data_IF_980675034245
#
_entry.id   IF_980675034245
#
_cell.length_a   1.000
_cell.length_b   1.000
_cell.length_c   1.000
_cell.angle_alpha   90.00
_cell.angle_beta   90.00
_cell.angle_gamma   90.00
#
_symmetry.space_group_name_H-M   'P 1'
#
loop_
_entity.id
_entity.type
_entity.pdbx_description
1 polymer ?
#
# COMPACT_ATOMS: atom_id res chain seq x y z
N UNK A 1 9.09 3.90 -5.77
CA UNK A 1 9.32 2.10 -6.42
C UNK A 1 10.04 2.33 -7.74
N UNK A 2 11.25 2.99 -8.04
CA UNK A 2 11.99 2.70 -9.18
C UNK A 2 12.93 3.59 -8.68
N UNK A 3 13.93 3.87 -10.09
CA UNK A 3 15.26 4.62 -9.99
C UNK A 3 15.01 5.98 -10.50
N UNK A 4 15.86 6.80 -9.93
CA UNK A 4 15.23 8.15 -10.76
C UNK A 4 15.52 7.90 -12.48
N UNK A 5 14.16 8.52 -12.67
CA UNK A 5 13.88 8.60 -14.09
C UNK A 5 13.31 10.18 -14.53
N UNK A 6 13.86 10.14 -16.01
CA UNK A 6 12.75 11.18 -17.10
C UNK A 6 11.60 11.60 -16.92
N UNK A 7 10.60 12.70 -17.15
CA UNK A 7 9.62 12.98 -16.41
C UNK A 7 9.01 12.01 -17.71
N UNK A 8 7.78 11.73 -17.29
CA UNK A 8 6.64 10.78 -18.09
C UNK A 8 5.83 10.96 -19.16
N UNK A 9 5.78 12.51 -19.08
CA UNK A 9 4.67 13.09 -20.04
C UNK A 9 3.56 13.33 -19.64
N UNK A 10 3.10 12.34 -19.23
CA UNK A 10 1.81 11.93 -18.51
C UNK A 10 0.97 12.47 -17.33
N UNK A 11 0.21 12.80 -17.39
CA UNK A 11 -0.84 13.31 -16.32
C UNK A 11 -1.58 12.36 -15.43
N UNK A 12 -2.20 12.95 -14.21
CA UNK A 12 -3.63 12.53 -13.57
C UNK A 12 -3.00 11.23 -13.15
N UNK A 13 -4.47 10.22 -12.48
CA UNK A 13 -4.26 9.28 -11.35
C UNK A 13 -4.09 7.76 -12.55
N UNK A 14 -3.14 7.33 -12.49
CA UNK A 14 -3.18 5.48 -13.13
C UNK A 14 -3.70 4.78 -11.96
N UNK A 15 -4.19 3.15 -12.69
CA UNK A 15 -4.66 2.44 -11.69
C UNK A 15 -4.40 1.19 -11.99
N UNK A 16 -3.80 0.12 -11.67
CA UNK A 16 -3.51 -1.10 -12.21
C UNK A 16 -3.55 -2.17 -11.03
N UNK A 17 -4.32 -3.21 -11.70
CA UNK A 17 -4.93 -4.45 -10.80
C UNK A 17 -3.69 -6.24 -10.82
N UNK A 18 -3.60 -6.51 -9.75
CA UNK A 18 -2.89 -7.80 -10.52
C UNK A 18 -3.53 -8.88 -9.20
N UNK A 19 -4.00 -10.41 -9.14
CA UNK A 19 -4.49 -11.17 -7.95
C UNK A 19 -3.80 -12.49 -7.93
N UNK A 20 -3.41 -12.33 -6.86
CA UNK A 20 -3.26 -13.74 -6.12
C UNK A 20 -3.87 -14.88 -6.41
N UNK A 21 -4.04 -16.10 -6.90
CA UNK A 21 -5.22 -17.20 -6.48
C UNK A 21 -5.62 -17.48 -5.43
N UNK A 22 -6.57 -17.80 -4.93
CA UNK A 22 -7.20 -18.52 -3.76
C UNK A 22 -5.95 -19.79 -2.84
N UNK A 23 -5.67 -20.43 -4.10
CA UNK A 23 -4.52 -21.41 -3.47
C UNK A 23 -3.06 -20.38 -3.51
N UNK A 24 -2.44 -19.52 -4.12
CA UNK A 24 -1.57 -19.15 -3.83
C UNK A 24 -1.04 -17.80 -2.28
N UNK A 25 -2.86 -17.52 -2.21
CA UNK A 25 -2.96 -16.74 -0.82
C UNK A 25 -2.73 -17.46 -0.11
N UNK A 26 -3.16 -18.66 0.40
CA UNK A 26 -3.15 -19.64 1.35
C UNK A 26 -2.15 -20.04 1.56
N UNK A 27 -1.04 -19.94 0.44
CA UNK A 27 0.54 -20.55 0.74
C UNK A 27 1.21 -19.17 1.39
N UNK A 28 0.74 -17.96 1.12
CA UNK A 28 1.56 -16.67 1.31
C UNK A 28 1.51 -16.70 2.95
N UNK A 29 -0.25 -17.09 3.06
CA UNK A 29 -0.49 -17.35 4.26
C UNK A 29 0.23 -17.75 5.44
N UNK A 30 0.28 -19.39 5.05
CA UNK A 30 0.44 -20.30 5.53
C UNK A 30 2.18 -19.80 5.82
N UNK A 31 2.97 -19.86 4.43
CA UNK A 31 4.19 -19.12 4.86
C UNK A 31 4.56 -17.81 5.53
N UNK A 32 3.86 -17.34 5.75
CA UNK A 32 3.78 -16.35 6.86
C UNK A 32 4.08 -16.84 8.32
N UNK A 33 2.85 -16.96 8.12
CA UNK A 33 2.59 -17.44 9.92
C UNK A 33 3.86 -18.97 10.20
N UNK A 34 4.27 -19.72 9.66
CA UNK A 34 5.72 -20.27 9.83
C UNK A 34 6.70 -19.49 10.29
N UNK A 35 6.96 -18.36 10.18
CA UNK A 35 7.49 -17.43 10.76
C UNK A 35 7.03 -16.74 11.45
N UNK A 36 5.62 -16.86 12.13
CA UNK A 36 4.83 -15.85 13.30
C UNK A 36 4.93 -14.67 12.56
N UNK A 37 4.33 -14.35 11.16
CA UNK A 37 4.62 -13.16 10.73
C UNK A 37 2.88 -13.13 10.02
N UNK A 38 2.13 -11.72 9.19
CA UNK A 38 0.94 -11.81 8.98
C UNK A 38 1.21 -12.26 7.50
N UNK A 39 0.29 -12.08 6.79
CA UNK A 39 0.75 -11.77 4.99
C UNK A 39 0.84 -10.18 4.86
N UNK A 40 0.49 -8.89 5.80
CA UNK A 40 0.64 -8.18 5.47
C UNK A 40 2.24 -7.93 5.61
N UNK A 41 2.98 -8.17 6.40
CA UNK A 41 4.47 -8.40 6.74
C UNK A 41 4.89 -9.42 5.60
N UNK A 42 4.50 -9.83 4.80
CA UNK A 42 5.14 -10.77 3.48
C UNK A 42 5.42 -9.66 2.08
N UNK A 43 3.76 -8.76 2.24
CA UNK A 43 3.65 -7.88 1.56
C UNK A 43 4.85 -6.48 1.92
N UNK A 44 4.92 -6.37 2.58
CA UNK A 44 6.11 -5.08 3.20
C UNK A 44 7.25 -5.76 3.27
N UNK A 45 7.52 -6.95 2.79
CA UNK A 45 9.43 -7.21 2.88
C UNK A 45 8.97 -7.29 1.70
N UNK A 46 8.69 -7.94 0.45
CA UNK A 46 8.20 -7.79 -0.70
C UNK A 46 8.63 -6.29 -0.97
N UNK A 47 8.05 -5.43 -0.65
CA UNK A 47 7.69 -3.72 -0.82
C UNK A 47 9.06 -3.14 -0.83
N UNK A 48 9.59 -3.36 0.67
CA UNK A 48 11.23 -3.02 0.69
C UNK A 48 12.02 -3.75 -0.22
N UNK A 49 12.35 -4.86 -0.37
CA UNK A 49 12.95 -5.69 -1.26
C UNK A 49 12.85 -4.86 -3.06
N UNK A 50 11.88 -4.26 -3.37
CA UNK A 50 11.63 -3.47 -4.77
C UNK A 50 12.36 -2.53 -4.03
N UNK A 51 12.11 -1.12 -3.01
CA UNK A 51 12.62 -0.51 -2.94
C UNK A 51 13.94 -0.15 -2.47
N UNK A 52 14.72 -1.30 -1.80
CA UNK A 52 15.84 -1.12 -2.01
C UNK A 52 16.34 -1.80 -3.01
N UNK A 53 15.59 -2.27 -4.27
CA UNK A 53 16.45 -2.78 -5.90
C UNK A 53 16.04 -1.48 -6.46
N UNK A 54 15.43 -0.75 -6.62
CA UNK A 54 15.37 1.14 -7.12
C UNK A 54 16.22 1.85 -6.40
N UNK A 55 17.08 1.78 -5.47
CA UNK A 55 17.92 2.76 -4.80
C UNK A 55 19.05 2.01 -5.35
N UNK A 56 19.74 1.05 -5.65
CA UNK A 56 20.63 0.55 -6.52
C UNK A 56 21.76 0.22 -5.06
N UNK A 57 21.79 0.41 -4.32
CA UNK A 57 22.61 -0.37 -3.60
C UNK A 57 23.16 -1.37 -3.59
N UNK A 58 24.27 -2.39 -2.99
CA UNK A 58 24.98 -3.23 -3.53
C UNK A 58 24.87 -3.82 -1.67
N UNK A 59 25.15 -2.85 -0.81
CA UNK A 59 24.93 -3.25 1.01
C UNK A 59 24.06 -2.80 1.42
N UNK A 60 24.08 -2.98 2.89
CA UNK A 60 23.06 -2.86 3.56
C UNK A 60 22.38 -1.85 4.06
N UNK A 61 21.63 -1.33 4.02
CA UNK A 61 20.80 0.01 3.90
C UNK A 61 19.33 0.61 4.35
N UNK A 62 18.89 1.54 4.96
CA UNK A 62 17.45 1.75 5.46
C UNK A 62 16.78 1.75 4.19
N UNK A 63 15.65 1.14 4.61
CA UNK A 63 14.68 1.85 3.29
C UNK A 63 12.84 1.54 4.07
N UNK A 64 12.39 3.11 3.60
CA UNK A 64 11.37 3.66 4.43
C UNK A 64 10.31 3.57 3.11
N UNK A 65 8.84 3.74 3.98
CA UNK A 65 7.81 3.85 3.56
C UNK A 65 6.92 3.76 4.32
N UNK A 66 5.68 4.30 3.72
CA UNK A 66 4.36 4.14 4.67
C UNK A 66 3.26 3.15 4.71
N UNK A 67 3.05 2.62 6.04
CA UNK A 67 2.16 0.82 6.24
C UNK A 67 1.22 1.77 6.77
N UNK A 68 0.13 1.50 6.29
CA UNK A 68 -1.37 1.95 6.74
C UNK A 68 -2.31 1.28 7.82
N UNK A 69 -2.30 1.98 8.81
CA UNK A 69 -3.33 1.75 9.89
C UNK A 69 -4.98 2.26 10.22
N UNK A 70 -5.47 0.77 9.96
CA UNK A 70 -7.00 1.13 9.85
C UNK A 70 -7.73 2.54 11.48
N UNK A 71 -6.68 2.43 12.32
CA UNK A 71 -7.48 3.49 13.51
C UNK A 71 -8.51 2.80 14.16
N UNK A 72 -9.05 1.68 13.80
CA UNK A 72 -10.11 1.29 13.97
C UNK A 72 -9.75 -0.26 15.38
N UNK A 73 -8.29 -0.48 14.80
CA UNK A 73 -7.79 -1.56 15.98
C UNK A 73 -7.07 -0.58 17.21
N UNK A 74 -6.98 0.44 17.35
CA UNK A 74 -6.99 1.62 18.95
C UNK A 74 -7.70 1.13 19.79
N UNK A 75 -7.27 0.99 21.11
CA UNK A 75 -7.78 0.37 22.36
C UNK A 75 -8.48 1.65 22.91
N UNK A 76 -9.50 2.31 21.55
CA UNK A 76 -10.20 3.34 22.26
C UNK A 76 -11.50 2.63 22.37
N UNK A 77 -12.65 2.46 22.66
CA UNK A 77 -13.99 2.07 22.94
C UNK A 77 -14.46 2.64 22.15
N UNK A 78 -15.19 1.78 21.31
CA UNK A 78 -16.51 2.30 19.86
C UNK A 78 -15.12 2.93 18.81
N UNK A 79 -14.10 2.78 18.70
CA UNK A 79 -13.85 3.25 17.39
C UNK A 79 -13.74 2.31 16.14
N UNK A 80 -14.12 1.15 16.05
CA UNK A 80 -14.75 0.21 15.18
C UNK A 80 -15.86 1.07 14.65
N UNK A 81 -17.08 1.54 15.67
CA UNK A 81 -18.31 2.12 15.43
C UNK A 81 -18.28 3.27 14.71
N UNK A 82 -17.15 4.55 15.24
CA UNK A 82 -17.57 5.82 15.15
C UNK A 82 -17.66 5.87 13.07
N UNK A 83 -18.12 6.41 12.57
CA UNK A 83 -18.09 7.50 10.95
C UNK A 83 -16.73 8.18 11.85
N UNK A 84 -15.98 7.65 10.42
CA UNK A 84 -14.84 8.64 9.89
C UNK A 84 -13.50 7.99 8.95
N UNK A 85 -12.94 8.79 9.40
CA UNK A 85 -11.58 8.96 8.34
C UNK A 85 -10.26 8.41 9.72
N UNK A 86 -10.28 7.32 10.11
CA UNK A 86 -9.62 6.82 11.50
C UNK A 86 -8.29 6.17 11.01
N UNK A 87 -8.39 6.01 9.13
CA UNK A 87 -6.88 5.80 8.78
C UNK A 87 -5.54 6.29 9.02
N UNK A 88 -4.83 5.75 9.30
CA UNK A 88 -3.52 6.55 9.87
C UNK A 88 -2.09 5.80 8.77
N UNK A 89 -1.24 6.50 7.91
CA UNK A 89 -0.26 5.87 7.00
C UNK A 89 1.12 6.57 8.12
N UNK A 90 1.84 5.55 8.75
CA UNK A 90 2.92 5.83 9.74
C UNK A 90 3.90 5.01 8.86
N UNK A 91 5.38 5.92 9.07
CA UNK A 91 6.71 5.88 8.09
C UNK A 91 7.23 4.43 8.95
N UNK A 92 7.51 3.18 8.45
CA UNK A 92 8.36 2.21 8.45
C UNK A 92 9.47 2.11 8.50
N UNK A 93 10.86 1.93 8.92
CA UNK A 93 11.79 1.98 8.08
C UNK A 93 12.57 0.68 8.74
N UNK A 94 13.03 0.22 7.38
CA UNK A 94 13.65 -2.04 7.83
C UNK A 94 14.99 -1.69 6.99
N UNK A 95 16.18 -2.47 7.88
CA UNK A 95 17.29 -2.26 7.03
C UNK A 95 16.99 -3.70 5.80
N UNK A 96 17.57 -3.72 5.10
CA UNK A 96 17.32 -4.59 3.69
C UNK A 96 19.22 -4.54 3.29
N UNK A 97 19.61 -5.93 3.97
CA UNK A 97 20.96 -6.23 3.76
C UNK A 97 20.93 -7.45 3.18
N UNK A 98 21.65 -7.64 1.45
CA UNK A 98 21.30 -8.80 0.82
C UNK A 98 22.16 -10.09 1.69
N UNK A 99 22.84 -9.77 2.63
CA UNK A 99 24.05 -11.18 2.81
C UNK A 99 23.09 -12.01 4.10
N UNK A 100 21.81 -11.18 4.81
CA UNK A 100 21.21 -11.26 5.82
C UNK A 100 20.08 -12.54 5.44
N UNK A 101 19.93 -13.52 6.28
CA UNK A 101 18.51 -14.57 6.01
C UNK A 101 17.08 -13.25 5.89
N UNK A 102 16.57 -13.90 4.88
CA UNK A 102 15.13 -13.54 4.69
C UNK A 102 14.47 -13.57 5.81
N UNK A 103 14.17 -14.42 6.32
CA UNK A 103 13.53 -14.52 7.76
C UNK A 103 13.39 -13.62 8.59
N UNK A 104 14.56 -12.95 8.69
CA UNK A 104 15.26 -11.71 9.69
C UNK A 104 14.93 -10.37 9.51
N UNK A 105 14.84 -10.50 7.90
CA UNK A 105 13.76 -9.16 7.19
C UNK A 105 12.42 -9.22 7.94
N UNK A 106 11.78 -10.48 7.11
CA UNK A 106 10.69 -10.40 7.61
C UNK A 106 10.14 -10.18 9.14
N UNK A 107 11.10 -10.82 10.31
CA UNK A 107 10.79 -10.41 11.66
C UNK A 107 10.96 -8.92 11.95
N UNK A 108 11.85 -8.06 11.26
CA UNK A 108 12.46 -6.94 11.71
C UNK A 108 10.97 -6.32 11.11
N UNK A 109 10.51 -6.67 9.85
CA UNK A 109 9.10 -5.59 9.27
C UNK A 109 8.09 -6.04 10.42
N UNK A 110 7.46 -7.38 10.96
CA UNK A 110 6.89 -7.75 11.91
C UNK A 110 6.80 -6.89 12.98
N UNK A 111 8.21 -6.72 13.63
CA UNK A 111 8.48 -6.33 15.19
C UNK A 111 8.15 -4.65 15.07
N UNK A 112 8.85 -4.09 13.71
CA UNK A 112 8.25 -2.85 13.22
C UNK A 112 6.82 -2.66 13.15
N UNK A 113 6.14 -3.38 12.63
CA UNK A 113 4.80 -3.28 12.12
C UNK A 113 4.07 -2.73 13.53
N UNK A 114 4.42 -4.28 14.55
CA UNK A 114 4.02 -4.41 16.13
C UNK A 114 4.17 -3.03 17.30
N UNK A 115 5.40 -2.51 16.74
CA UNK A 115 5.79 -1.48 17.52
C UNK A 115 4.89 -0.15 16.84
N UNK A 116 5.01 0.27 15.48
CA UNK A 116 3.68 1.44 15.18
C UNK A 116 2.38 0.89 15.13
N UNK A 117 1.98 -0.29 15.57
CA UNK A 117 0.72 -0.18 16.29
C UNK A 117 0.08 0.48 17.47
N UNK A 118 0.46 0.83 18.33
CA UNK A 118 0.53 1.64 19.08
C UNK A 118 0.70 3.22 19.23
N UNK A 119 0.93 3.76 17.83
CA UNK A 119 0.83 5.31 17.79
C UNK A 119 0.04 5.62 15.92
N UNK A 120 -0.94 4.87 15.87
CA UNK A 120 -1.72 5.12 14.77
C UNK A 120 -2.76 6.83 15.19
N UNK A 121 -2.74 7.13 16.28
CA UNK A 121 -3.00 8.37 16.83
C UNK A 121 -1.97 9.14 16.34
N UNK A 122 -1.25 9.52 15.86
CA UNK A 122 -0.60 10.42 15.95
C UNK A 122 0.20 10.90 14.50
N UNK A 123 -0.33 12.24 13.90
CA UNK A 123 -0.75 12.48 12.51
C UNK A 123 0.87 12.69 12.30
N UNK A 124 0.78 13.25 10.84
CA UNK A 124 1.38 13.28 10.05
C UNK A 124 2.55 14.35 10.22
N UNK A 125 1.95 15.56 10.16
CA UNK A 125 2.78 16.41 10.68
C UNK A 125 3.37 16.95 11.73
N UNK A 126 2.49 16.30 13.20
CA UNK A 126 3.18 15.75 14.33
C UNK A 126 4.99 14.72 13.98
N UNK A 127 4.74 13.82 13.35
CA UNK A 127 5.64 13.08 12.93
C UNK A 127 7.08 14.06 12.41
N UNK A 128 6.84 14.63 11.49
CA UNK A 128 7.35 16.03 10.84
C UNK A 128 7.85 16.50 11.60
N UNK A 129 7.46 17.28 12.66
CA UNK A 129 7.65 18.20 13.39
C UNK A 129 8.74 17.67 14.30
N UNK A 130 8.60 16.11 15.00
CA UNK A 130 9.38 15.30 16.16
C UNK A 130 10.70 15.00 15.48
N UNK A 131 10.63 14.41 13.96
CA UNK A 131 11.66 14.23 12.87
C UNK A 131 12.66 14.99 12.21
N UNK A 132 12.38 16.85 12.79
CA UNK A 132 13.26 17.60 12.13
C UNK A 132 12.87 18.07 10.92
N UNK A 133 12.44 16.98 10.10
CA UNK A 133 12.13 17.52 8.53
C UNK A 133 11.40 18.48 8.49
N UNK A 134 11.62 19.07 7.08
CA UNK A 134 10.71 20.30 6.76
C UNK A 134 9.29 19.99 6.71
N UNK A 135 8.82 20.64 6.90
CA UNK A 135 7.13 20.80 6.79
C UNK A 135 6.72 20.61 5.58
N UNK A 136 7.64 20.70 4.47
CA UNK A 136 6.99 20.49 3.08
C UNK A 136 7.20 18.94 2.74
N UNK A 137 8.17 18.07 3.26
CA UNK A 137 8.90 16.91 3.65
C UNK A 137 7.29 16.44 3.54
N UNK A 138 8.19 14.83 2.60
CA UNK A 138 7.39 13.86 2.77
C UNK A 138 7.35 12.36 4.26
N UNK A 139 6.84 11.88 4.74
CA UNK A 139 7.27 11.11 5.26
C UNK A 139 7.34 9.67 4.76
N UNK A 140 7.13 9.71 3.58
CA UNK A 140 7.20 8.66 2.18
C UNK A 140 6.77 9.04 1.41
N UNK A 141 7.63 8.23 0.18
CA UNK A 141 6.51 8.87 -1.49
C UNK A 141 5.63 7.33 -1.63
N UNK A 142 5.81 6.60 -1.02
CA UNK A 142 5.18 5.14 -1.51
C UNK A 142 4.49 4.69 0.36
N UNK A 143 3.29 4.58 0.16
CA UNK A 143 2.39 3.81 0.89
C UNK A 143 2.00 2.31 0.78
N UNK A 144 2.21 1.44 1.65
CA UNK A 144 1.30 0.35 1.53
C UNK A 144 0.58 -0.34 2.24
N UNK A 145 -0.87 -0.68 2.21
CA UNK A 145 -1.92 -0.89 2.78
C UNK A 145 -2.91 -2.56 2.60
N UNK A 146 -2.20 -3.11 3.54
CA UNK A 146 -3.32 -4.35 3.91
C UNK A 146 -4.90 -4.12 4.49
N UNK A 147 -5.69 -4.15 3.08
CA UNK A 147 -7.30 -3.38 3.85
C UNK A 147 -7.73 -4.85 4.00
N UNK A 148 -7.85 -5.20 5.85
CA UNK A 148 -8.34 -6.29 6.27
C UNK A 148 -9.92 -5.68 6.26
N UNK A 149 -10.70 -5.32 5.07
CA UNK A 149 -12.23 -4.76 5.29
C UNK A 149 -13.55 -5.76 5.78
N UNK A 150 -13.77 -5.43 7.09
CA UNK A 150 -15.02 -6.58 7.05
C UNK A 150 -15.66 -6.62 6.00
N UNK A 151 -16.25 -7.92 5.57
CA UNK A 151 -17.35 -8.24 4.79
C UNK A 151 -18.77 -7.94 5.34
N UNK A 152 -19.44 -7.11 4.36
CA UNK A 152 -20.87 -7.26 4.44
C UNK A 152 -21.48 -8.80 5.34
N UNK A 153 -22.02 -8.53 6.99
CA UNK A 153 -22.78 -9.54 7.64
C UNK A 153 -23.25 -10.54 6.30
N UNK A 154 -23.01 -12.21 6.29
CA UNK A 154 -23.71 -12.81 5.31
C UNK A 154 -25.17 -12.66 5.27
N UNK A 155 -25.90 -12.83 6.70
CA UNK A 155 -27.39 -12.14 6.40
C UNK A 155 -27.59 -10.75 5.98
N UNK A 156 -27.02 -9.82 6.18
CA UNK A 156 -27.22 -8.58 5.65
C UNK A 156 -27.10 -8.88 4.27
N UNK A 157 -26.00 -9.25 3.58
CA UNK A 157 -25.59 -9.51 2.21
C UNK A 157 -27.01 -10.06 1.42
N UNK A 158 -27.42 -11.13 1.82
CA UNK A 158 -28.85 -12.21 1.33
C UNK A 158 -30.21 -11.34 1.48
N UNK A 159 -30.13 -10.42 2.17
CA UNK A 159 -31.34 -9.56 2.42
C UNK A 159 -31.44 -8.33 1.86
N UNK A 160 -30.31 -8.04 1.24
CA UNK A 160 -29.57 -6.97 -0.10
C UNK A 160 -30.31 -7.70 -1.22
N UNK A 161 -29.90 -9.05 -1.28
CA UNK A 161 -29.99 -9.81 -2.37
C UNK A 161 -31.43 -9.95 -2.91
N UNK A 162 -32.07 -10.18 -1.86
CA UNK A 162 -33.67 -10.42 -2.00
C UNK A 162 -34.46 -9.79 -2.02
N UNK A 163 -33.91 -8.11 -1.68
CA UNK A 163 -34.52 -6.81 -2.47
C UNK A 163 -34.04 -6.90 -3.67
N UNK A 164 -32.96 -7.77 -4.45
CA UNK A 164 -33.11 -7.04 -6.11
C UNK A 164 -31.03 -6.40 -5.53
N UNK A 165 -30.75 -6.08 -4.36
CA UNK A 165 -29.14 -4.95 -4.40
C UNK A 165 -28.27 -6.02 -4.34
N UNK A 166 -27.45 -5.62 -5.21
CA UNK A 166 -26.17 -6.59 -5.22
C UNK A 166 -24.95 -5.26 -4.89
N UNK A 167 -24.08 -5.80 -3.63
CA UNK A 167 -23.52 -5.02 -3.42
C UNK A 167 -21.66 -5.62 -3.99
N UNK A 168 -20.99 -4.84 -4.61
CA UNK A 168 -20.01 -5.20 -4.86
C UNK A 168 -18.56 -4.64 -3.97
N UNK A 169 -17.39 -5.23 -4.00
CA UNK A 169 -16.55 -4.90 -3.20
C UNK A 169 -16.12 -3.27 -3.28
N UNK A 170 -15.68 -2.61 -2.80
CA UNK A 170 -15.87 -0.67 -3.30
C UNK A 170 -14.53 -0.78 -3.43
N UNK A 171 -14.53 -0.43 -4.97
CA UNK A 171 -12.94 -0.15 -6.24
C UNK A 171 -12.95 1.37 -5.34
N UNK A 172 -11.39 1.67 -5.48
CA UNK A 172 -10.94 2.91 -5.60
C UNK A 172 -11.61 3.09 -6.80
N UNK A 173 -12.34 4.62 -6.80
CA UNK A 173 -12.31 5.42 -7.89
C UNK A 173 -11.27 6.05 -8.42
N UNK A 174 -10.63 6.21 -8.95
CA UNK A 174 -9.24 6.23 -9.56
C UNK A 174 -9.49 7.82 -9.49
N UNK A 175 -8.61 8.67 -8.93
CA UNK A 175 -8.59 9.76 -8.41
C UNK A 175 -7.17 10.53 -8.07
N UNK A 176 -7.33 12.05 -7.66
CA UNK A 176 -6.05 12.67 -7.19
C UNK A 176 -4.88 12.34 -6.35
N UNK A 177 -4.61 11.24 -6.88
CA UNK A 177 -3.41 10.39 -5.91
C UNK A 177 -2.48 11.72 -4.74
N UNK A 178 -2.60 11.52 -3.55
CA UNK A 178 -1.57 12.57 -2.92
C UNK A 178 -0.56 11.95 -2.58
N UNK A 179 -0.09 10.67 -2.99
CA UNK A 179 1.22 9.92 -2.96
C UNK A 179 1.53 9.36 -4.26
N UNK A 180 2.63 9.56 -4.79
CA UNK A 180 3.63 9.00 -6.14
C UNK A 180 2.84 7.75 -6.06
N UNK A 181 3.23 6.62 -5.22
CA UNK A 181 2.41 5.47 -5.31
C UNK A 181 1.91 5.00 -4.07
N UNK A 182 0.51 4.29 -4.12
CA UNK A 182 -0.37 3.33 -2.98
C UNK A 182 -0.63 1.92 -3.31
N UNK A 183 -0.53 1.93 -3.01
CA UNK A 183 -0.47 -0.71 -3.05
C UNK A 183 -1.04 -0.20 -1.90
N UNK A 184 -2.63 -0.88 -2.47
CA UNK A 184 -3.81 -1.78 -1.42
C UNK A 184 -3.77 -3.47 -1.96
N UNK A 185 -3.49 -3.89 -0.73
CA UNK A 185 -4.18 -5.29 -0.84
C UNK A 185 -5.22 -5.60 0.03
N UNK A 186 -6.45 -6.55 -0.88
CA UNK A 186 -7.42 -6.55 -0.36
C UNK A 186 -8.10 -8.49 -0.60
N UNK A 187 -8.72 -8.86 -0.07
CA UNK A 187 -9.52 -10.30 -0.46
C UNK A 187 -10.26 -10.08 -1.53
N UNK A 188 -10.47 -10.97 -2.25
CA UNK A 188 -11.97 -10.63 -3.07
C UNK A 188 -12.68 -11.74 -2.43
N UNK A 189 -14.38 -12.02 -2.73
CA UNK A 189 -15.12 -12.87 -2.79
C UNK A 189 -15.07 -14.57 -3.03
N UNK A 190 -13.53 -14.70 -4.05
CA UNK A 190 -13.05 -16.23 -4.00
C UNK A 190 -11.83 -16.27 -2.82
N UNK A 191 -11.59 -15.36 -2.12
CA UNK A 191 -10.30 -15.69 -1.05
C UNK A 191 -8.97 -15.18 -1.96
N UNK A 192 -9.15 -14.67 -2.63
CA UNK A 192 -7.65 -14.03 -3.83
C UNK A 192 -7.37 -12.94 -3.14
N UNK A 193 -6.11 -12.66 -2.98
CA UNK A 193 -5.41 -11.09 -2.78
C UNK A 193 -5.36 -10.90 -4.02
N UNK A 194 -5.77 -9.14 -3.92
CA UNK A 194 -5.92 -8.30 -5.23
C UNK A 194 -5.02 -7.08 -4.84
N UNK A 195 -4.27 -6.93 -5.51
CA UNK A 195 -3.32 -5.68 -4.95
C UNK A 195 -3.43 -4.69 -5.97
N UNK A 196 -4.27 -3.35 -6.05
CA UNK A 196 -4.12 -2.49 -6.39
C UNK A 196 -3.45 -1.34 -6.20
N UNK A 197 -2.49 -1.11 -7.44
CA UNK A 197 -1.47 0.36 -7.48
C UNK A 197 -2.35 1.51 -8.00
N UNK A 198 -2.37 2.66 -6.97
CA UNK A 198 -2.58 3.54 -7.73
C UNK A 198 -1.59 4.79 -7.33
N UNK A 199 -1.24 5.48 -8.68
CA UNK A 199 0.04 6.14 -8.79
C UNK A 199 -0.20 7.42 -9.82
N UNK A 200 0.57 8.57 -9.45
CA UNK A 200 0.57 9.58 -10.14
C UNK A 200 1.16 9.17 -11.53
N UNK A 201 0.90 8.84 -12.74
CA UNK A 201 1.21 9.51 -14.29
C UNK A 201 2.32 10.05 -14.15
N UNK A 202 2.43 11.33 -13.65
CA UNK A 202 3.48 12.12 -13.68
C UNK A 202 4.67 12.06 -13.04
N UNK A 203 4.79 11.03 -11.99
CA UNK A 203 6.17 10.38 -11.54
C UNK A 203 6.23 8.93 -11.79
N UNK A 204 5.05 8.37 -12.28
CA UNK A 204 5.44 6.37 -12.82
C UNK A 204 4.31 6.30 -13.49
N UNK A 205 5.14 6.01 -14.68
CA UNK A 205 4.90 5.29 -16.26
C UNK A 205 3.53 4.25 -15.73
N UNK A 206 2.40 4.00 -16.94
CA UNK A 206 1.70 3.11 -16.85
C UNK A 206 2.80 1.37 -17.37
N UNK A 207 3.79 1.48 -17.79
CA UNK A 207 4.49 0.80 -18.40
C UNK A 207 5.45 0.02 -16.81
N UNK A 208 5.95 1.35 -16.06
CA UNK A 208 6.62 1.19 -14.76
C UNK A 208 5.88 0.95 -14.20
N UNK A 209 4.74 0.81 -13.41
CA UNK A 209 3.46 1.00 -12.85
C UNK A 209 3.27 -0.95 -12.67
N UNK A 210 3.64 -1.41 -13.96
CA UNK A 210 2.74 -2.64 -14.51
C UNK A 210 4.21 -3.82 -14.48
N UNK A 211 5.47 -3.15 -14.21
CA UNK A 211 6.98 -3.37 -14.11
C UNK A 211 7.07 -3.27 -12.53
N UNK A 212 6.52 -2.93 -11.88
CA UNK A 212 6.37 -3.17 -10.54
C UNK A 212 5.58 -3.84 -9.67
N UNK A 213 4.19 -3.49 -10.03
CA UNK A 213 3.33 -4.44 -9.48
C UNK A 213 3.80 -6.11 -10.28
N UNK A 214 4.11 -6.31 -11.53
CA UNK A 214 4.46 -7.55 -11.91
C UNK A 214 5.51 -8.45 -10.96
N UNK A 215 6.65 -7.45 -10.74
CA UNK A 215 7.71 -7.64 -9.81
C UNK A 215 6.94 -8.26 -8.57
N UNK A 216 6.41 -7.40 -7.29
CA UNK A 216 5.51 -7.72 -6.46
C UNK A 216 5.34 -9.06 -6.51
N UNK A 217 3.95 -9.14 -7.29
CA UNK A 217 3.60 -10.54 -7.59
C UNK A 217 4.38 -11.63 -7.99
N UNK A 218 5.19 -11.56 -8.37
CA UNK A 218 6.28 -12.85 -8.48
C UNK A 218 6.84 -12.91 -7.17
N UNK A 219 7.92 -11.90 -6.55
CA UNK A 219 8.14 -12.18 -5.24
C UNK A 219 7.02 -12.90 -4.42
N UNK A 220 5.93 -12.38 -4.33
CA UNK A 220 5.04 -12.81 -3.15
C UNK A 220 4.65 -14.20 -3.72
N UNK A 221 5.16 -15.05 -5.17
CA UNK A 221 4.56 -16.48 -5.22
C UNK A 221 5.93 -16.87 -4.76
N UNK A 222 7.26 -16.53 -5.07
CA UNK A 222 8.28 -17.18 -4.77
C UNK A 222 8.04 -17.20 -2.82
N UNK A 223 8.25 -16.27 -2.57
CA UNK A 223 8.24 -16.32 -1.31
C UNK A 223 7.82 -17.21 -0.44
N UNK A 224 6.04 -17.30 -1.03
CA UNK A 224 4.98 -18.86 -0.26
C UNK A 224 6.17 -19.94 -0.74
N UNK A 225 7.04 -20.09 -1.44
CA UNK A 225 7.60 -21.37 -2.10
C UNK A 225 9.14 -21.85 -0.84
N UNK A 226 9.19 -20.69 -0.04
CA UNK A 226 10.83 -20.77 0.52
C UNK A 226 10.16 -21.45 1.75
N UNK A 227 11.04 -22.71 2.47
CA UNK A 227 11.00 -23.13 3.99
C UNK A 227 12.25 -22.50 4.21
N UNK A 228 13.40 -22.93 3.54
CA UNK A 228 14.53 -23.06 3.69
C UNK A 228 15.20 -21.80 4.75
N UNK A 229 15.49 -22.14 6.13
CA UNK A 229 15.60 -20.73 6.99
C UNK A 229 17.30 -19.87 6.39
N UNK A 230 17.76 -20.28 5.38
CA UNK A 230 18.86 -19.78 5.13
C UNK A 230 19.03 -19.25 3.32
N UNK A 231 17.52 -19.16 3.01
CA UNK A 231 17.63 -18.48 1.96
C UNK A 231 17.87 -16.78 2.17
N UNK A 232 18.98 -16.22 1.57
CA UNK A 232 19.23 -15.05 1.46
C UNK A 232 18.72 -13.83 0.75
N UNK A 233 18.33 -12.51 1.77
CA UNK A 233 17.53 -11.64 0.93
C UNK A 233 17.99 -11.60 -0.45
N UNK A 234 19.66 -11.28 -0.65
CA UNK A 234 20.51 -11.47 -1.92
C UNK A 234 20.13 -12.44 -3.05
N UNK A 235 19.93 -13.77 -2.55
CA UNK A 235 19.29 -14.64 -3.34
C UNK A 235 17.58 -14.80 -4.07
N UNK A 236 16.94 -13.73 -3.01
CA UNK A 236 15.41 -13.70 -3.62
C UNK A 236 15.27 -12.21 -3.99
N UNK A 237 16.40 -11.16 -4.77
CA UNK A 237 16.41 -10.60 -4.95
C UNK A 237 17.17 -10.95 -6.65
N UNK A 238 18.44 -11.74 -6.41
CA UNK A 238 18.80 -12.41 -7.82
C UNK A 238 17.92 -12.86 -8.49
N UNK A 239 16.08 -13.55 -7.97
CA UNK A 239 15.12 -13.63 -8.48
C UNK A 239 14.29 -12.63 -9.87
N UNK A 240 15.19 -11.45 -9.83
CA UNK A 240 14.29 -10.41 -10.49
C UNK A 240 15.61 -9.96 -11.48
N UNK A 241 16.93 -10.14 -11.10
CA UNK A 241 17.93 -9.64 -11.91
C UNK A 241 17.55 -9.53 -13.33
N UNK A 242 16.53 -10.48 -14.00
CA UNK A 242 16.29 -10.99 -15.47
C UNK A 242 15.20 -9.29 -15.97
N UNK A 243 14.64 -8.93 -14.79
CA UNK A 243 14.03 -7.83 -14.95
C UNK A 243 14.37 -6.33 -15.14
N UNK A 244 13.40 -5.62 -16.09
CA UNK A 244 14.36 -4.38 -15.54
C UNK A 244 13.68 -3.15 -14.32
N UNK A 245 14.53 -2.69 -13.94
CA UNK A 245 13.91 -1.73 -13.01
C UNK A 245 13.22 -1.09 -13.02
N UNK A 246 12.26 -0.90 -12.67
CA UNK A 246 11.00 0.46 -13.32
C UNK A 246 11.84 2.18 -12.95
N UNK A 247 11.27 2.78 -13.48
CA UNK A 247 11.82 4.17 -13.65
C UNK A 247 10.25 5.17 -12.58
N UNK A 248 10.91 6.14 -12.03
CA UNK A 248 10.39 7.18 -11.84
C UNK A 248 10.66 8.41 -11.35
N UNK A 249 10.13 9.22 -11.68
CA UNK A 249 10.67 11.06 -12.01
C UNK A 249 10.23 11.41 -10.42
N UNK A 250 11.45 12.23 -9.87
CA UNK A 250 10.95 12.38 -8.88
C UNK A 250 10.67 14.20 -9.29
N UNK A 251 9.26 14.69 -8.75
CA UNK A 251 8.92 16.12 -9.11
C UNK A 251 9.21 16.54 -7.31
N UNK A 252 9.61 17.59 -7.40
CA UNK A 252 9.41 18.63 -6.30
C UNK A 252 7.51 19.00 -5.82
N UNK A 253 7.23 19.14 -5.34
CA UNK A 253 5.74 19.07 -4.98
C UNK A 253 5.10 20.63 -5.10
N UNK A 254 4.54 20.45 -6.58
CA UNK A 254 3.67 21.73 -6.33
C UNK A 254 2.42 21.46 -5.30
N UNK A 255 2.52 23.02 -5.20
CA UNK A 255 1.27 22.82 -3.90
C UNK A 255 -0.58 22.42 -4.56
N UNK A 256 -0.97 21.41 -3.72
CA UNK A 256 -2.39 20.88 -4.43
C UNK A 256 -3.12 22.26 -4.49
N UNK A 257 -3.74 22.38 -5.65
CA UNK A 257 -4.50 23.01 -5.66
C UNK A 257 -6.18 22.31 -5.75
N UNK A 258 -6.58 22.44 -4.46
CA UNK A 258 -7.83 21.85 -4.36
C UNK A 258 -8.93 22.12 -5.72
N UNK A 259 -8.81 21.54 -6.52
CA UNK A 259 -10.02 21.40 -7.71
C UNK A 259 -10.98 21.00 -7.58
N UNK A 260 -12.23 21.73 -6.96
CA UNK A 260 -13.41 20.54 -6.92
C UNK A 260 -13.74 20.09 -8.38
N UNK A 261 -14.20 18.49 -8.43
CA UNK A 261 -14.09 18.40 -9.48
C UNK A 261 -15.62 17.39 -9.31
N UNK A 262 -16.47 18.05 -10.88
CA UNK A 262 -17.80 17.29 -10.55
C UNK A 262 -17.56 15.96 -10.66
N UNK A 263 -18.36 15.34 -10.00
CA UNK A 263 -17.83 13.95 -9.80
C UNK A 263 -19.09 13.43 -10.81
N UNK A 264 -20.24 13.74 -10.85
CA UNK A 264 -21.46 13.48 -11.77
C UNK A 264 -22.26 15.15 -11.71
N UNK A 265 -22.74 15.67 -13.00
CA UNK A 265 -23.94 16.28 -13.11
C UNK A 265 -25.07 16.15 -12.87
N UNK A 266 -25.76 16.48 -12.02
CA UNK A 266 -27.19 16.63 -11.04
C UNK A 266 -28.27 16.40 -12.74
N UNK A 267 -29.34 15.73 -12.48
CA UNK A 267 -30.41 16.03 -13.28
C UNK A 267 -30.81 16.96 -13.08
N UNK A 268 -32.26 17.82 -14.02
CA UNK A 268 -33.06 18.63 -14.07
C UNK A 268 -33.51 19.25 -12.58
N UNK A 269 -33.83 17.73 -12.12
CA UNK A 269 -34.57 18.11 -10.39
C UNK A 269 -33.82 17.27 -9.46
N UNK A 270 -32.46 17.36 -9.98
CA UNK A 270 -31.66 16.14 -8.56
C UNK A 270 -31.21 17.00 -8.12
N UNK A 271 -31.05 16.85 -6.32
CA UNK A 271 -30.16 17.64 -5.58
C UNK A 271 -28.50 17.35 -5.80
N UNK A 272 -28.41 18.46 -5.74
CA UNK A 272 -26.48 18.71 -5.82
C UNK A 272 -25.98 18.17 -4.64
N UNK A 273 -25.19 17.08 -4.54
CA UNK A 273 -24.50 16.73 -3.39
C UNK A 273 -22.76 16.99 -3.52
N UNK A 274 -22.71 18.24 -2.97
CA UNK A 274 -21.35 19.00 -3.39
C UNK A 274 -20.34 18.42 -1.80
N UNK A 275 -19.46 17.73 -1.96
CA UNK A 275 -18.74 17.56 -1.16
C UNK A 275 -17.12 18.47 -0.90
N UNK A 276 -17.38 19.62 -0.13
CA UNK A 276 -16.36 20.58 -0.41
C UNK A 276 -15.78 20.22 0.96
N UNK A 277 -14.48 20.21 0.72
CA UNK A 277 -13.27 20.26 1.64
C UNK A 277 -12.92 20.98 2.71
N UNK A 278 -13.50 20.98 4.06
CA UNK A 278 -13.85 22.12 4.69
C UNK A 278 -12.27 22.61 5.47
N UNK A 279 -11.83 23.95 4.70
CA UNK A 279 -10.72 24.48 5.19
C UNK A 279 -10.52 24.99 7.13
N UNK A 280 -9.92 23.70 7.43
CA UNK A 280 -9.21 24.09 8.82
C UNK A 280 -10.10 22.86 9.68
N UNK A 281 -10.55 21.57 9.17
CA UNK A 281 -10.38 20.67 9.72
C UNK A 281 -9.13 19.93 9.21
N UNK A 282 -8.87 18.89 10.32
CA UNK A 282 -7.67 17.97 9.41
C UNK A 282 -8.54 16.66 9.15
#
# INVERSE_FOLDING_TARGET
PGRDGGRTRFTGAGRIQRRLRPHQTSRLRSWAALWGAGESSALHVVWALLLYRAAGTRGPVPVSFGVHFSGRDLTLEGAADVPGLLGNPLPMTVTVDPAAPLVDLLRQVRDAALDLSAYPWVSGDRILQWSGREEAARLADTVVRFDSRPELPEVLRAELKAQGIQVDVPQSAGGDTSLPVTLVAQYDADGGLLLTATYDRAELSDADASGVLSQCMELLRRLSDQQDERVTVGQVLGLLESGEVPRMARQRRRPRTVALAVLRPGGPQADVVCLVAVPGVP
#
